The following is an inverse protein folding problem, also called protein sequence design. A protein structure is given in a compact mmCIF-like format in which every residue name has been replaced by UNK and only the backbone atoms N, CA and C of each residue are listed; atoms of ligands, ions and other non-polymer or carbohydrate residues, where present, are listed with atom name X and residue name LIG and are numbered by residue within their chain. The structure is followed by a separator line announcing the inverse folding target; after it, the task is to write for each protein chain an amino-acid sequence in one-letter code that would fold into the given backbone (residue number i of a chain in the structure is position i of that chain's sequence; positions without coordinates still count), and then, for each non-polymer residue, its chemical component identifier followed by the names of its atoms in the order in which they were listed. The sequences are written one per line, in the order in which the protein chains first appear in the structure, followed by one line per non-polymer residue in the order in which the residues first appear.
data_IF_220086412408
#
_entry.id   IF_220086412408
#
_cell.length_a   1.000
_cell.length_b   1.000
_cell.length_c   1.000
_cell.angle_alpha   90.00
_cell.angle_beta   90.00
_cell.angle_gamma   90.00
#
_symmetry.space_group_name_H-M   'P 1'
#
loop_
_entity.id
_entity.type
_entity.pdbx_description
1 polymer ?
#
# COMPACT_ATOMS: atom_id res chain seq x y z
N UNK A 1 10.35 -11.30 12.90
CA UNK A 1 10.51 -9.62 12.11
C UNK A 1 9.87 -8.56 14.04
N UNK A 2 11.10 -7.78 14.20
CA UNK A 2 10.87 -6.84 15.15
C UNK A 2 9.54 -5.86 14.53
N UNK A 3 8.75 -5.26 15.35
CA UNK A 3 7.92 -4.35 15.25
C UNK A 3 8.47 -3.26 14.38
N UNK A 4 9.86 -2.85 14.58
CA UNK A 4 10.25 -1.42 14.11
C UNK A 4 11.06 -1.73 13.34
N UNK A 5 10.93 -3.23 12.12
CA UNK A 5 11.75 -3.61 11.14
C UNK A 5 10.86 -3.82 9.89
N UNK A 6 9.71 -3.64 10.45
CA UNK A 6 8.37 -3.89 9.67
C UNK A 6 8.04 -2.76 9.53
N UNK A 7 7.98 -1.64 10.55
CA UNK A 7 7.94 -0.08 10.17
C UNK A 7 8.82 0.69 9.07
N UNK A 8 10.14 0.32 9.78
CA UNK A 8 11.45 0.38 8.23
C UNK A 8 11.17 0.22 6.82
N UNK A 9 10.44 -0.63 6.91
CA UNK A 9 10.85 -1.73 5.22
C UNK A 9 9.22 -1.04 4.70
N UNK A 10 8.36 -0.78 5.73
CA UNK A 10 7.15 0.02 5.12
C UNK A 10 7.55 1.75 4.62
N UNK A 11 7.95 2.14 5.35
CA UNK A 11 8.64 3.53 5.08
C UNK A 11 9.45 3.96 3.82
N UNK A 12 10.08 2.60 3.79
CA UNK A 12 11.35 2.57 2.48
C UNK A 12 10.33 2.55 1.34
N UNK A 13 9.34 1.76 1.53
CA UNK A 13 7.97 1.35 0.32
C UNK A 13 7.54 2.62 -0.43
N UNK A 14 6.92 3.12 1.22
CA UNK A 14 6.12 4.61 0.97
C UNK A 14 7.60 5.62 -0.20
N UNK A 15 8.93 6.14 0.51
CA UNK A 15 10.00 6.82 -0.41
C UNK A 15 10.11 6.26 -1.76
N UNK A 16 9.89 5.07 -2.06
CA UNK A 16 10.35 4.59 -3.10
C UNK A 16 9.14 4.58 -4.34
N UNK A 17 7.88 4.82 -3.76
CA UNK A 17 6.49 4.98 -4.45
C UNK A 17 6.07 6.27 -3.88
N UNK A 18 6.29 7.46 -4.91
CA UNK A 18 5.77 8.31 -4.88
C UNK A 18 4.46 9.08 -4.56
N UNK A 19 3.93 7.80 -5.91
CA UNK A 19 2.58 7.77 -6.20
C UNK A 19 1.92 6.61 -6.63
N UNK A 20 1.13 5.97 -5.62
CA UNK A 20 0.66 4.73 -5.71
C UNK A 20 0.27 3.82 -4.57
N UNK A 21 0.27 2.31 -4.49
CA UNK A 21 0.25 1.34 -3.46
C UNK A 21 1.30 0.93 -3.15
N UNK A 22 1.76 0.82 -2.09
CA UNK A 22 2.79 0.32 -0.97
C UNK A 22 2.73 -0.74 -0.47
N UNK A 23 1.70 -0.89 -0.09
CA UNK A 23 0.99 -2.40 0.74
C UNK A 23 -0.36 -2.25 1.06
N UNK A 24 -0.72 -3.39 1.30
CA UNK A 24 -2.20 -4.26 2.05
C UNK A 24 -1.90 -4.95 2.48
N UNK A 25 -3.12 -5.23 3.85
CA UNK A 25 -3.00 -5.99 5.05
C UNK A 25 -4.34 -6.92 4.75
N UNK A 26 -4.02 -7.92 5.37
CA UNK A 26 -5.35 -8.52 5.63
C UNK A 26 -5.31 -9.93 6.16
N UNK A 27 -5.96 -10.36 7.37
CA UNK A 27 -5.91 -11.40 8.59
C UNK A 27 -4.33 -11.56 8.73
N UNK A 28 -4.33 -10.19 9.39
CA UNK A 28 -2.78 -10.54 9.96
C UNK A 28 -1.42 -10.00 8.75
N UNK A 29 -1.89 -10.84 7.57
CA UNK A 29 -0.74 -10.44 6.75
C UNK A 29 -0.51 -9.43 5.75
N UNK A 30 0.74 -9.10 5.38
CA UNK A 30 0.99 -7.84 5.51
C UNK A 30 1.81 -8.46 4.10
N UNK A 31 1.07 -7.88 2.71
CA UNK A 31 1.94 -7.85 1.62
C UNK A 31 1.96 -6.71 1.23
N UNK A 32 3.74 -6.82 0.66
CA UNK A 32 3.88 -5.22 -0.07
C UNK A 32 3.82 -5.43 -1.45
N UNK A 33 3.12 -3.92 -1.69
CA UNK A 33 3.59 -3.97 -3.27
C UNK A 33 4.18 -3.01 -3.84
N UNK A 34 4.17 -2.71 -5.23
CA UNK A 34 5.12 -1.41 -5.17
C UNK A 34 4.35 -1.52 -6.74
N UNK A 35 2.74 -0.99 -6.79
CA UNK A 35 2.13 -0.44 -7.47
C UNK A 35 2.25 1.25 -7.58
N UNK A 36 3.26 1.44 -8.38
CA UNK A 36 2.79 2.86 -9.19
C UNK A 36 1.95 3.17 -10.24
N UNK A 37 1.12 4.41 -10.18
CA UNK A 37 -0.26 4.80 -10.62
C UNK A 37 0.22 5.75 -11.06
N UNK A 38 0.14 6.20 -12.36
CA UNK A 38 -0.12 7.60 -12.87
C UNK A 38 -1.37 8.54 -12.87
N UNK A 39 -2.12 8.38 -11.84
CA UNK A 39 -3.27 8.96 -11.70
C UNK A 39 -3.96 8.76 -10.19
N UNK A 40 -4.33 9.55 -9.80
CA UNK A 40 -5.14 9.52 -8.90
C UNK A 40 -6.67 8.47 -9.15
N UNK A 41 -7.69 8.68 -10.19
CA UNK A 41 -8.60 8.11 -10.43
C UNK A 41 -8.42 6.58 -10.59
N UNK A 42 -7.06 6.05 -11.22
CA UNK A 42 -6.97 4.54 -11.20
C UNK A 42 -6.21 4.34 -9.45
N UNK A 43 -5.83 5.00 -9.08
CA UNK A 43 -5.62 4.88 -7.13
C UNK A 43 -6.67 4.84 -6.49
N UNK A 44 -7.75 5.84 -6.93
CA UNK A 44 -9.06 5.32 -6.21
C UNK A 44 -9.97 4.03 -6.51
N UNK A 45 -9.77 3.92 -8.43
CA UNK A 45 -10.44 2.32 -8.64
C UNK A 45 -9.51 1.36 -7.91
N UNK A 46 -8.32 1.03 -7.47
CA UNK A 46 -7.49 0.16 -7.00
C UNK A 46 -7.63 -0.01 -5.43
N UNK A 47 -7.71 1.13 -4.65
CA UNK A 47 -8.40 1.23 -3.74
C UNK A 47 -10.04 1.16 -2.96
N UNK A 48 -10.76 0.99 -4.05
CA UNK A 48 -11.90 0.41 -3.87
C UNK A 48 -11.97 -0.87 -3.80
N UNK A 49 -11.49 -1.67 -5.23
CA UNK A 49 -11.04 -3.06 -4.99
C UNK A 49 -10.84 -3.92 -4.25
N UNK A 50 -9.72 -3.02 -3.43
CA UNK A 50 -9.17 -3.83 -2.21
C UNK A 50 -9.91 -3.78 -0.75
N UNK A 51 -10.52 -2.11 -0.51
CA UNK A 51 -11.32 -2.08 0.25
C UNK A 51 -12.42 -2.99 0.04
N UNK A 52 -13.09 -3.44 -1.15
CA UNK A 52 -14.41 -4.15 -1.43
C UNK A 52 -14.03 -5.42 -0.88
N UNK A 53 -13.09 -5.96 -1.29
CA UNK A 53 -12.00 -7.67 -0.85
C UNK A 53 -12.10 -7.32 0.41
N UNK A 54 -11.60 -6.76 1.34
CA UNK A 54 -11.48 -6.46 3.09
C UNK A 54 -9.92 -6.32 2.95
N UNK A 55 -9.10 -5.83 2.27
CA UNK A 55 -7.99 -5.28 2.77
C UNK A 55 -8.33 -4.00 3.47
N UNK A 56 -6.86 -3.79 3.79
CA UNK A 56 -6.25 -2.67 4.25
C UNK A 56 -5.34 -2.23 3.59
N UNK A 57 -5.64 -0.89 3.08
CA UNK A 57 -4.49 -0.15 1.73
C UNK A 57 -3.45 0.52 2.32
N UNK A 58 -2.51 0.73 2.03
CA UNK A 58 -1.24 1.48 2.22
C UNK A 58 -1.06 1.80 1.05
N UNK A 59 -1.44 3.47 0.51
CA UNK A 59 -0.88 4.11 -0.52
C UNK A 59 -0.50 5.82 -0.38
N UNK A 60 0.61 5.89 -1.41
CA UNK A 60 0.72 7.50 -1.62
C UNK A 60 0.41 8.38 -2.48
N UNK A 61 0.04 9.58 -2.39
CA UNK A 61 -0.54 10.48 -3.28
C UNK A 61 -1.97 10.52 -3.43
N UNK A 62 -2.85 10.01 -2.24
CA UNK A 62 -4.03 10.41 -2.23
C UNK A 62 -4.91 11.50 -1.07
#
# INVERSE_FOLDING_TARGET
MSQKEAQGLLQIASDNVEFGIYAVEKNNKLDMLNLKMPSKTALKRQLRSFKAQGFKVYCNGL
#
